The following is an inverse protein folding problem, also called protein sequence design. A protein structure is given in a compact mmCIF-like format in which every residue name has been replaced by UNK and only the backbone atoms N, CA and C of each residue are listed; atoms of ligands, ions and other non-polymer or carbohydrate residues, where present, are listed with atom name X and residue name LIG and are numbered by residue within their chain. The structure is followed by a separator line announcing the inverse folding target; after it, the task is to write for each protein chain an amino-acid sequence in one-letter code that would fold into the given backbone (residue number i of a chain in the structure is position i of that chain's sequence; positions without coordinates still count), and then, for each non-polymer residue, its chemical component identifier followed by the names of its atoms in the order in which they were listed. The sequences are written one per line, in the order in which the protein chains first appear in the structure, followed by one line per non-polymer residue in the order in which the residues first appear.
data_IF_930864678423
#
_entry.id   IF_930864678423
#
_cell.length_a   1.000
_cell.length_b   1.000
_cell.length_c   1.000
_cell.angle_alpha   90.00
_cell.angle_beta   90.00
_cell.angle_gamma   90.00
#
_symmetry.space_group_name_H-M   'P 1'
#
loop_
_entity.id
_entity.type
_entity.pdbx_description
1 polymer ?
#
# COMPACT_ATOMS: atom_id res chain seq x y z
N UNK A 1 13.72 -3.16 8.86
CA UNK A 1 14.67 -2.78 7.63
C UNK A 1 14.80 -1.39 7.64
N UNK A 2 14.40 -0.48 8.35
CA UNK A 2 14.56 1.06 7.91
C UNK A 2 16.01 1.10 7.21
N UNK A 3 16.41 0.73 6.49
CA UNK A 3 17.68 0.90 5.26
C UNK A 3 17.89 2.08 5.04
N UNK A 4 16.91 3.16 5.39
CA UNK A 4 16.86 4.95 4.70
C UNK A 4 17.47 5.15 5.78
N UNK A 5 18.91 5.76 6.64
CA UNK A 5 19.26 6.53 7.80
C UNK A 5 18.48 7.98 7.84
N UNK A 6 18.20 8.55 8.38
CA UNK A 6 17.52 9.76 9.39
C UNK A 6 17.44 10.97 7.91
N UNK A 7 16.81 10.99 7.40
CA UNK A 7 16.64 12.03 6.57
C UNK A 7 17.04 13.81 7.32
N UNK A 8 18.01 14.09 6.99
CA UNK A 8 18.52 15.18 7.51
C UNK A 8 18.29 16.15 6.22
N UNK A 9 17.56 17.28 6.48
CA UNK A 9 17.15 17.99 5.21
C UNK A 9 18.14 18.83 4.87
N UNK A 10 19.33 18.63 4.26
CA UNK A 10 19.99 19.18 4.01
C UNK A 10 19.95 18.76 2.15
N UNK A 11 20.29 20.46 1.39
CA UNK A 11 19.80 19.86 -0.12
C UNK A 11 20.99 18.80 -1.34
N UNK A 12 22.28 18.97 -0.60
CA UNK A 12 23.26 18.03 -0.85
C UNK A 12 22.95 16.38 -0.88
N UNK A 13 22.24 16.62 0.83
CA UNK A 13 21.80 15.10 1.16
C UNK A 13 20.60 14.45 0.28
N UNK A 14 19.80 15.31 0.01
CA UNK A 14 18.70 15.20 -0.88
C UNK A 14 18.94 14.49 -2.28
N UNK A 15 19.77 15.59 -2.93
CA UNK A 15 20.57 15.04 -4.15
C UNK A 15 20.92 13.47 -3.92
N UNK A 16 21.71 12.95 -3.53
CA UNK A 16 22.77 11.73 -3.04
C UNK A 16 21.44 10.56 -2.91
N UNK A 17 20.45 10.77 -2.13
CA UNK A 17 19.85 10.12 -1.76
C UNK A 17 18.76 9.69 -2.78
N UNK A 18 18.48 10.70 -3.82
CA UNK A 18 17.72 10.58 -5.12
C UNK A 18 18.42 9.65 -6.42
N UNK A 19 19.84 9.96 -6.15
CA UNK A 19 20.18 9.16 -7.18
C UNK A 19 20.75 7.56 -6.65
N UNK A 20 20.59 7.82 -5.33
CA UNK A 20 20.82 6.39 -4.50
C UNK A 20 19.98 5.52 -4.75
N UNK A 21 18.32 6.25 -4.63
CA UNK A 21 17.22 6.01 -4.94
C UNK A 21 16.89 5.53 -6.46
N UNK A 22 17.46 5.64 -7.35
CA UNK A 22 16.84 6.00 -8.62
C UNK A 22 18.08 4.43 -9.25
N UNK A 23 19.05 4.22 -8.27
CA UNK A 23 19.80 3.05 -8.58
C UNK A 23 19.63 1.43 -7.82
N UNK A 24 18.64 1.67 -7.10
CA UNK A 24 18.31 0.20 -6.35
C UNK A 24 17.00 -0.41 -6.76
N UNK A 25 17.50 -1.59 -7.70
CA UNK A 25 16.79 -2.26 -8.15
C UNK A 25 15.10 -2.56 -7.17
N UNK A 26 14.59 -2.91 -6.27
CA UNK A 26 13.99 -2.64 -5.14
C UNK A 26 12.79 -1.14 -5.26
N UNK A 27 13.39 -0.27 -5.26
CA UNK A 27 12.88 0.77 -5.27
C UNK A 27 12.13 1.02 -6.80
N UNK A 28 13.42 0.95 -7.89
CA UNK A 28 12.95 0.77 -9.41
C UNK A 28 11.71 -0.51 -9.50
N UNK A 29 11.57 -1.43 -8.81
CA UNK A 29 10.77 -2.46 -9.02
C UNK A 29 9.28 -1.97 -8.24
N UNK A 30 9.39 -1.64 -7.07
CA UNK A 30 8.55 -0.62 -6.55
C UNK A 30 7.61 -0.02 -7.20
N UNK A 31 8.23 1.25 -7.84
CA UNK A 31 7.86 2.50 -8.61
C UNK A 31 6.69 2.12 -10.09
N UNK A 32 7.71 0.91 -10.88
CA UNK A 32 7.11 0.47 -12.15
C UNK A 32 6.09 -0.64 -11.49
N UNK A 33 5.56 -0.79 -10.30
CA UNK A 33 4.18 -1.36 -9.80
C UNK A 33 3.34 -0.26 -9.74
N UNK A 34 3.89 1.07 -8.97
CA UNK A 34 3.32 1.58 -8.29
C UNK A 34 2.08 2.54 -9.68
N UNK A 35 3.31 2.76 -11.19
CA UNK A 35 2.74 3.00 -12.15
C UNK A 35 1.88 2.02 -12.74
N UNK A 36 1.70 1.10 -12.65
CA UNK A 36 0.55 0.14 -13.38
C UNK A 36 0.27 0.05 -12.41
N UNK A 37 -0.10 0.22 -10.90
CA UNK A 37 -1.39 0.13 -9.81
C UNK A 37 -2.27 1.40 -10.40
N UNK A 38 -1.66 3.00 -10.88
CA UNK A 38 -2.34 3.60 -11.07
C UNK A 38 -2.85 3.49 -12.14
N UNK A 39 -2.19 3.16 -13.20
CA UNK A 39 -3.25 2.32 -14.67
C UNK A 39 -4.56 2.30 -14.22
N UNK A 40 -4.11 1.01 -13.90
CA UNK A 40 -5.07 -0.08 -12.96
C UNK A 40 -6.41 0.82 -12.44
N UNK A 41 -6.21 1.68 -11.45
CA UNK A 41 -6.72 1.91 -10.74
C UNK A 41 -7.84 3.31 -11.54
N UNK A 42 -6.86 3.83 -12.34
CA UNK A 42 -7.70 4.55 -13.44
C UNK A 42 -8.68 4.10 -14.28
N UNK A 43 -8.76 2.84 -14.73
CA UNK A 43 -9.21 1.96 -15.63
C UNK A 43 -10.28 1.53 -14.72
N UNK A 44 -10.50 1.11 -13.46
CA UNK A 44 -11.44 0.85 -12.54
C UNK A 44 -12.67 2.37 -12.22
N UNK A 45 -12.09 3.54 -12.03
CA UNK A 45 -12.78 4.42 -12.27
C UNK A 45 -13.42 5.16 -13.34
N UNK A 46 -12.83 4.43 -14.59
CA UNK A 46 -13.74 4.18 -15.97
C UNK A 46 -14.57 3.76 -15.98
N UNK A 47 -15.10 2.86 -14.82
CA UNK A 47 -16.17 2.03 -14.96
C UNK A 47 -16.87 2.03 -14.14
N UNK A 48 -16.64 2.11 -12.15
CA UNK A 48 -17.36 2.13 -11.53
C UNK A 48 -17.04 3.17 -10.29
N UNK A 49 -18.59 3.86 -9.87
CA UNK A 49 -18.16 4.95 -9.31
C UNK A 49 -17.47 5.21 -7.95
N UNK A 50 -16.50 6.10 -7.79
CA UNK A 50 -15.84 6.56 -6.51
C UNK A 50 -16.28 5.93 -5.16
N UNK A 51 -17.59 6.13 -5.30
CA UNK A 51 -18.48 5.75 -3.82
C UNK A 51 -18.35 4.35 -3.66
N UNK A 52 -17.80 3.53 -4.90
CA UNK A 52 -17.94 2.00 -4.77
C UNK A 52 -16.46 1.35 -4.96
N UNK A 53 -15.59 2.09 -5.27
CA UNK A 53 -14.43 1.66 -5.36
C UNK A 53 -13.44 1.78 -4.47
N UNK A 54 -13.76 3.31 -3.20
CA UNK A 54 -13.09 3.55 -2.89
C UNK A 54 -12.91 2.29 -1.54
N UNK A 55 -14.59 1.66 -1.08
CA UNK A 55 -14.50 0.27 -0.07
C UNK A 55 -13.62 -0.62 -0.57
N UNK A 56 -13.83 -0.98 -1.79
CA UNK A 56 -12.96 -1.95 -2.14
C UNK A 56 -11.05 -2.12 -2.29
N UNK A 57 -10.43 -1.02 -1.75
CA UNK A 57 -9.23 -0.21 -1.22
C UNK A 57 -8.89 -0.88 -0.22
N UNK A 58 -9.84 -1.22 0.28
CA UNK A 58 -9.93 -2.07 1.54
C UNK A 58 -9.08 -3.28 2.01
N UNK A 59 -9.33 -4.16 0.79
CA UNK A 59 -8.88 -5.14 0.56
C UNK A 59 -7.19 -4.78 0.54
N UNK A 60 -7.00 -4.00 -0.17
CA UNK A 60 -5.35 -3.98 0.09
C UNK A 60 -4.97 -3.65 1.33
N UNK A 61 -5.43 -3.17 2.06
CA UNK A 61 -5.36 -3.26 3.73
C UNK A 61 -5.13 -4.69 4.27
N UNK A 62 -5.71 -5.70 3.98
CA UNK A 62 -6.23 -6.90 4.22
C UNK A 62 -5.06 -8.03 3.96
N UNK A 63 -4.65 -8.04 2.40
CA UNK A 63 -3.57 -8.48 1.82
C UNK A 63 -2.17 -7.79 2.37
N UNK A 64 -2.27 -6.65 2.42
CA UNK A 64 -0.95 -5.75 2.97
C UNK A 64 -0.78 -6.75 4.11
N UNK A 65 -1.61 -6.62 5.30
CA UNK A 65 -1.33 -7.67 6.64
C UNK A 65 -0.69 -8.78 6.15
N UNK A 66 -1.39 -9.77 5.59
CA UNK A 66 -1.15 -10.50 5.12
C UNK A 66 0.52 -11.11 4.82
N UNK A 67 0.37 -10.01 3.84
CA UNK A 67 1.65 -10.28 3.14
C UNK A 67 3.19 -9.87 4.28
N UNK A 68 2.96 -9.10 4.99
CA UNK A 68 3.65 -8.60 5.80
C UNK A 68 4.09 -9.43 7.32
N UNK A 69 2.43 -10.00 7.76
CA UNK A 69 2.71 -11.38 8.26
C UNK A 69 3.63 -12.60 7.88
N UNK A 70 3.17 -13.17 6.79
CA UNK A 70 3.98 -14.16 6.01
C UNK A 70 4.96 -14.22 5.26
N UNK A 71 5.32 -12.73 4.87
CA UNK A 71 6.96 -12.83 4.05
C UNK A 71 7.72 -11.75 4.93
N UNK A 72 7.39 -10.97 5.42
CA UNK A 72 7.80 -9.76 6.29
C UNK A 72 7.90 -10.54 7.93
N UNK A 73 7.47 -11.59 8.47
CA UNK A 73 6.94 -12.32 9.62
C UNK A 73 7.08 -11.00 10.67
N UNK A 74 6.31 -9.90 10.58
CA UNK A 74 5.63 -8.95 11.59
C UNK A 74 4.80 -9.34 12.17
N UNK A 75 5.38 -9.03 13.81
CA UNK A 75 4.63 -9.55 14.84
C UNK A 75 3.36 -8.92 14.43
N UNK A 76 1.86 -9.62 14.40
CA UNK A 76 0.63 -8.65 14.39
C UNK A 76 -0.15 -9.07 15.53
N UNK A 77 -0.30 -8.49 16.63
CA UNK A 77 -0.94 -8.30 17.76
C UNK A 77 -2.34 -8.21 17.38
N UNK A 78 -3.06 -9.08 18.15
CA UNK A 78 -4.68 -9.36 18.59
C UNK A 78 -5.68 -8.61 17.89
N UNK A 79 -5.08 -6.88 18.29
CA UNK A 79 -6.03 -5.59 18.04
C UNK A 79 -5.91 -5.99 16.34
N UNK A 80 -4.72 -6.44 15.93
CA UNK A 80 -4.58 -5.67 14.34
C UNK A 80 -5.50 -6.93 13.62
N UNK A 81 -5.97 -8.35 14.60
CA UNK A 81 -7.01 -9.52 13.54
C UNK A 81 -7.79 -8.55 14.12
N UNK A 82 -8.69 -7.97 15.32
CA UNK A 82 -9.61 -7.99 15.24
C UNK A 82 -10.09 -6.40 14.24
N UNK A 83 -9.11 -5.23 14.05
CA UNK A 83 -9.33 -4.38 12.97
C UNK A 83 -9.57 -4.88 11.54
N UNK A 84 -8.66 -6.18 11.08
CA UNK A 84 -8.86 -6.40 9.68
C UNK A 84 -10.45 -6.73 9.56
N UNK A 85 -10.56 -7.61 10.64
CA UNK A 85 -12.10 -8.39 10.68
C UNK A 85 -12.99 -7.41 10.74
N UNK A 86 -13.24 -6.45 11.37
CA UNK A 86 -14.22 -5.05 11.12
C UNK A 86 -14.10 -4.63 10.03
N UNK A 87 -12.77 -4.29 9.45
CA UNK A 87 -13.03 -3.83 7.61
C UNK A 87 -13.35 -4.48 6.89
N UNK A 88 -13.42 -5.92 6.87
CA UNK A 88 -13.99 -7.16 6.11
C UNK A 88 -14.90 -7.12 6.02
N UNK A 89 -15.92 -6.70 7.30
CA UNK A 89 -17.16 -6.94 7.66
C UNK A 89 -17.74 -5.06 6.90
N UNK A 90 -16.89 -4.48 7.18
CA UNK A 90 -17.52 -2.88 6.49
C UNK A 90 -17.44 -2.71 5.18
N UNK A 91 -16.58 -3.78 4.34
CA UNK A 91 -16.42 -3.85 2.98
C UNK A 91 -17.47 -4.80 2.61
N UNK A 92 -17.87 -5.85 3.28
CA UNK A 92 -19.18 -7.16 3.08
C UNK A 92 -20.72 -5.62 2.86
N UNK A 93 -20.76 -5.41 3.98
CA UNK A 93 -21.57 -4.30 3.86
C UNK A 93 -22.22 -3.44 2.85
N UNK A 94 -21.05 -2.95 2.68
CA UNK A 94 -21.13 -2.18 1.35
C UNK A 94 -21.14 -2.66 0.41
N UNK A 95 -20.82 -3.49 -0.55
CA UNK A 95 -21.21 -4.16 -1.10
C UNK A 95 -22.15 -5.07 -1.48
N UNK A 96 -22.77 -5.41 -0.39
CA UNK A 96 -24.23 -5.81 -0.43
C UNK A 96 -25.13 -4.81 -0.63
N UNK A 97 -24.92 -3.35 -0.52
CA UNK A 97 -26.21 -2.38 -0.27
C UNK A 97 -25.69 -1.67 -1.62
N UNK A 98 -24.90 -1.92 -2.44
CA UNK A 98 -24.66 -1.18 -4.05
C UNK A 98 -24.79 -2.56 -4.87
#
# INVERSE_FOLDING_TARGET
MLRIGEFSFKPAEIFSAFVGASTNPFILAGLVCYIISVGVWLLVLSRVEVSYAYPLLSIGYIVTAFAGFFFFKEGMDATRWAGIIVICLGVWLITRTA
#
